data_IF_560703987832
#
_entry.id   IF_560703987832
#
_cell.length_a   1.000
_cell.length_b   1.000
_cell.length_c   1.000
_cell.angle_alpha   90.00
_cell.angle_beta   90.00
_cell.angle_gamma   90.00
#
_symmetry.space_group_name_H-M   'P 1'
#
loop_
_entity.id
_entity.type
_entity.pdbx_description
1 polymer ?
#
# COMPACT_ATOMS: atom_id res chain seq x y z
N UNK A 1 4.47 3.61 -6.50
CA UNK A 1 4.54 4.42 -7.87
C UNK A 1 3.78 5.70 -7.78
N UNK A 2 4.63 6.92 -6.92
CA UNK A 2 3.40 8.23 -7.05
C UNK A 2 3.43 8.85 -8.38
N UNK A 3 1.72 8.55 -8.99
CA UNK A 3 1.78 9.62 -9.99
C UNK A 3 1.68 11.12 -9.89
N UNK A 4 3.05 12.11 -9.65
CA UNK A 4 2.75 13.19 -10.26
C UNK A 4 1.70 14.08 -11.41
N UNK A 5 0.58 14.70 -10.37
CA UNK A 5 -0.64 14.59 -11.72
C UNK A 5 -0.15 15.84 -12.02
N UNK A 6 -0.27 16.81 -13.33
CA UNK A 6 -0.18 17.87 -14.14
C UNK A 6 -0.31 18.59 -13.18
N UNK A 7 -0.72 19.10 -12.19
CA UNK A 7 -1.12 19.95 -10.95
C UNK A 7 0.72 20.00 -9.88
N UNK A 8 1.01 19.56 -9.82
CA UNK A 8 2.33 18.91 -8.75
C UNK A 8 1.32 18.74 -7.49
N UNK A 9 0.16 18.06 -7.38
CA UNK A 9 -0.66 17.95 -6.17
C UNK A 9 0.12 16.45 -5.79
N UNK A 10 0.11 16.18 -4.69
CA UNK A 10 0.37 14.96 -4.03
C UNK A 10 -0.57 14.21 -4.08
N UNK A 11 -0.49 12.97 -4.63
CA UNK A 11 -1.58 11.67 -5.10
C UNK A 11 -1.34 10.40 -4.94
N UNK A 12 -1.84 9.94 -4.10
CA UNK A 12 -1.74 8.04 -3.21
C UNK A 12 -2.45 7.19 -3.75
N UNK A 13 -1.83 6.89 -5.16
CA UNK A 13 -2.30 5.83 -5.96
C UNK A 13 -3.41 4.98 -5.43
N UNK A 14 -4.35 4.38 -4.89
CA UNK A 14 -5.19 3.54 -4.36
C UNK A 14 -5.90 3.77 -2.76
N UNK A 15 -5.18 5.04 -2.66
CA UNK A 15 -5.56 5.85 -1.48
C UNK A 15 -6.49 7.25 -1.13
N UNK A 16 -5.90 7.76 -2.16
CA UNK A 16 -6.27 9.28 -2.36
C UNK A 16 -5.95 9.47 -3.89
N UNK A 17 -6.96 10.10 -4.71
CA UNK A 17 -6.27 10.17 -5.96
C UNK A 17 -6.95 11.45 -6.31
N UNK A 18 -6.06 12.78 -6.86
CA UNK A 18 -6.32 13.84 -7.07
C UNK A 18 -7.14 13.45 -8.85
N UNK A 19 -8.08 13.39 -8.90
CA UNK A 19 -9.02 13.46 -9.75
C UNK A 19 -8.91 14.74 -10.84
N UNK A 20 -9.25 15.99 -10.21
CA UNK A 20 -9.33 16.85 -11.10
C UNK A 20 -9.11 18.07 -10.08
N UNK A 21 -8.44 19.01 -10.40
CA UNK A 21 -7.79 20.39 -9.06
C UNK A 21 -7.93 21.72 -10.38
N UNK A 22 -8.74 22.79 -9.58
CA UNK A 22 -9.00 23.99 -10.33
C UNK A 22 -9.21 24.79 -8.85
N UNK A 23 -8.83 25.90 -8.82
CA UNK A 23 -9.13 27.23 -8.18
C UNK A 23 -10.27 26.57 -7.50
N UNK A 24 -10.67 26.80 -6.02
CA UNK A 24 -12.07 26.91 -5.64
C UNK A 24 -13.02 25.20 -5.64
N UNK A 25 -12.13 24.37 -6.39
CA UNK A 25 -13.04 23.07 -6.58
C UNK A 25 -11.80 21.70 -6.28
N UNK A 26 -12.32 21.24 -5.87
CA UNK A 26 -11.24 19.91 -5.62
C UNK A 26 -11.89 18.86 -5.71
N UNK A 27 -11.77 17.97 -6.64
CA UNK A 27 -12.35 16.41 -6.92
C UNK A 27 -11.17 15.26 -6.79
N UNK A 28 -11.51 14.76 -5.98
CA UNK A 28 -10.68 12.77 -5.18
C UNK A 28 -11.23 11.99 -5.27
N UNK A 29 -10.66 10.89 -5.56
CA UNK A 29 -11.30 9.35 -5.75
C UNK A 29 -10.79 9.38 -4.10
N UNK A 30 -11.09 8.58 -3.32
CA UNK A 30 -11.29 8.07 -2.15
C UNK A 30 -11.41 6.80 -2.00
N UNK A 31 -11.26 5.46 -2.46
CA UNK A 31 -11.65 4.19 -2.25
C UNK A 31 -11.74 3.45 -0.69
N UNK A 32 -11.32 4.01 0.22
CA UNK A 32 -11.72 3.72 1.45
C UNK A 32 -13.28 4.10 1.99
N UNK A 33 -13.76 5.26 1.19
CA UNK A 33 -15.08 5.46 1.23
C UNK A 33 -16.26 5.13 0.85
N UNK A 34 -15.96 3.82 -0.78
CA UNK A 34 -16.61 3.36 -1.69
C UNK A 34 -17.37 2.23 -0.56
N UNK A 35 -18.78 1.89 -0.60
CA UNK A 35 -19.25 1.24 0.21
C UNK A 35 -19.47 1.55 1.52
N UNK A 36 -19.75 2.43 2.09
CA UNK A 36 -19.29 2.91 3.52
C UNK A 36 -20.07 4.66 3.88
N UNK A 37 -21.30 4.44 3.85
CA UNK A 37 -21.74 5.88 4.47
C UNK A 37 -21.82 6.08 5.36
N UNK A 38 -21.69 5.96 6.35
CA UNK A 38 -21.01 6.07 7.82
C UNK A 38 -19.61 6.82 7.55
N UNK A 39 -18.56 6.48 6.50
CA UNK A 39 -17.63 7.02 6.86
C UNK A 39 -17.41 7.83 5.98
N UNK A 40 -18.33 8.28 5.01
CA UNK A 40 -18.61 9.14 4.11
C UNK A 40 -19.30 10.32 4.87
N UNK A 41 -20.30 10.52 5.74
CA UNK A 41 -20.61 11.47 6.39
C UNK A 41 -20.07 11.82 7.99
N UNK A 42 -18.96 11.18 8.42
CA UNK A 42 -17.92 11.20 9.20
C UNK A 42 -16.80 12.25 8.30
N UNK A 43 -16.56 12.00 7.33
CA UNK A 43 -15.48 12.84 6.24
C UNK A 43 -15.92 13.81 6.18
N UNK A 44 -17.49 13.80 5.51
CA UNK A 44 -18.41 14.95 5.52
C UNK A 44 -18.39 16.48 6.56
N UNK A 45 -18.50 15.75 7.51
CA UNK A 45 -18.40 16.73 8.72
C UNK A 45 -17.46 17.25 9.48
N UNK A 46 -16.24 16.35 9.28
CA UNK A 46 -14.89 16.93 9.46
C UNK A 46 -14.43 17.77 8.35
N UNK A 47 -14.55 17.43 7.34
CA UNK A 47 -14.22 18.34 6.39
C UNK A 47 -15.06 19.90 6.50
N UNK A 48 -15.95 19.60 6.33
CA UNK A 48 -16.91 21.28 7.03
C UNK A 48 -16.44 21.82 8.28
N UNK A 49 -16.20 21.59 8.96
CA UNK A 49 -15.34 21.83 10.30
C UNK A 49 -14.54 22.93 10.17
N UNK A 50 -13.84 22.71 8.79
CA UNK A 50 -12.22 23.45 8.46
C UNK A 50 -12.61 25.00 7.80
N UNK A 51 -12.35 25.89 8.17
CA UNK A 51 -12.23 26.97 8.12
C UNK A 51 -12.05 27.26 6.47
N UNK A 52 -13.08 27.87 5.43
CA UNK A 52 -12.28 28.10 4.46
C UNK A 52 -13.31 26.80 3.40
N UNK A 53 -13.54 25.85 3.92
CA UNK A 53 -14.41 24.60 2.75
C UNK A 53 -15.87 25.22 2.75
N UNK A 54 -16.38 25.63 1.64
CA UNK A 54 -17.92 25.86 1.51
C UNK A 54 -18.69 24.97 1.39
N UNK A 55 -18.59 23.95 0.65
CA UNK A 55 -19.23 22.56 0.26
C UNK A 55 -18.44 21.33 -0.05
N UNK A 56 -19.03 20.35 0.79
CA UNK A 56 -18.13 18.47 0.42
C UNK A 56 -19.01 17.71 0.36
N UNK A 57 -19.53 17.24 -0.68
CA UNK A 57 -20.19 16.30 -1.49
C UNK A 57 -19.69 14.95 -1.44
N UNK A 58 -20.06 13.61 -1.24
CA UNK A 58 -19.22 12.41 -1.02
C UNK A 58 -20.27 11.39 -1.93
N UNK A 59 -19.68 10.51 -2.93
CA UNK A 59 -20.60 9.92 -3.25
C UNK A 59 -19.83 8.32 -2.93
N UNK A 60 -20.41 7.97 -2.34
CA UNK A 60 -19.88 6.64 -1.50
C UNK A 60 -20.13 5.83 -2.41
N UNK A 61 -21.01 5.59 -3.69
CA UNK A 61 -20.51 4.07 -4.62
C UNK A 61 -19.64 4.33 -5.19
N UNK A 62 -19.27 5.30 -5.38
CA UNK A 62 -17.79 5.72 -6.40
C UNK A 62 -16.63 5.75 -5.52
N UNK A 63 -16.94 6.24 -4.16
CA UNK A 63 -16.11 6.56 -3.35
C UNK A 63 -14.95 7.65 -3.76
N UNK A 64 -15.81 8.78 -4.27
CA UNK A 64 -15.08 10.18 -4.64
C UNK A 64 -15.74 11.39 -3.94
N UNK A 65 -15.09 12.30 -3.52
CA UNK A 65 -15.26 13.35 -2.90
C UNK A 65 -15.18 14.26 -3.80
N UNK A 66 -16.03 15.41 -3.54
CA UNK A 66 -15.94 16.91 -3.92
C UNK A 66 -16.28 18.05 -3.38
N UNK A 67 -14.96 18.54 -3.04
CA UNK A 67 -14.93 19.60 -2.19
C UNK A 67 -14.41 20.90 -2.64
N UNK A 68 -15.35 22.27 -2.23
CA UNK A 68 -15.70 23.54 -2.45
C UNK A 68 -15.05 24.28 -1.20
N UNK A 69 -14.53 25.13 -1.73
CA UNK A 69 -13.56 25.95 -0.73
C UNK A 69 -12.93 27.38 -1.49
N UNK A 70 -12.53 28.25 -0.29
CA UNK A 70 -12.45 29.87 -0.82
C UNK A 70 -11.28 29.55 -1.60
N UNK A 71 -10.61 29.64 -2.66
CA UNK A 71 -9.47 29.90 -3.47
C UNK A 71 -8.74 31.07 -2.89
N UNK A 72 -9.25 31.98 -2.42
CA UNK A 72 -8.62 33.13 -1.75
C UNK A 72 -7.71 32.89 -0.31
N UNK A 73 -8.64 31.70 0.55
CA UNK A 73 -7.74 31.65 1.64
C UNK A 73 -6.95 30.10 1.45
N UNK A 74 -7.31 29.12 0.69
CA UNK A 74 -6.90 27.67 0.95
C UNK A 74 -6.37 27.41 -0.83
N UNK A 75 -5.26 26.87 -0.48
CA UNK A 75 -4.36 25.96 -1.68
C UNK A 75 -5.07 24.72 -2.02
N UNK A 76 -5.31 24.01 -3.39
CA UNK A 76 -5.28 22.95 -3.48
C UNK A 76 -4.45 22.37 -2.45
N UNK A 77 -3.41 22.36 -2.37
CA UNK A 77 -2.56 21.43 -1.83
C UNK A 77 -3.01 20.92 -0.15
N UNK A 78 -3.53 22.48 0.07
CA UNK A 78 -3.79 22.47 1.51
C UNK A 78 -5.23 21.54 1.89
N UNK A 79 -5.87 21.42 1.02
CA UNK A 79 -6.96 21.15 1.18
C UNK A 79 -6.73 19.42 0.54
N UNK A 80 -5.85 18.75 0.03
CA UNK A 80 -5.57 17.66 0.06
C UNK A 80 -4.92 17.57 1.24
N UNK A 81 -4.02 18.17 2.02
CA UNK A 81 -3.30 17.73 2.87
C UNK A 81 -4.82 17.64 4.29
N UNK A 82 -5.44 18.24 4.55
CA UNK A 82 -6.68 18.49 5.13
C UNK A 82 -7.75 17.06 5.13
N UNK A 83 -7.48 16.69 4.16
CA UNK A 83 -8.85 15.61 3.46
C UNK A 83 -8.02 14.31 3.93
N UNK A 84 -6.12 14.11 3.73
CA UNK A 84 -5.99 13.03 4.25
C UNK A 84 -5.86 12.65 5.96
N UNK A 85 -5.90 14.28 6.88
CA UNK A 85 -6.34 14.36 7.71
C UNK A 85 -7.27 13.97 8.30
N UNK A 86 -8.50 14.24 7.31
CA UNK A 86 -10.09 14.13 7.90
C UNK A 86 -10.76 12.17 7.89
N UNK A 87 -9.45 11.38 7.00
CA UNK A 87 -9.91 10.38 6.66
C UNK A 87 -8.93 9.50 7.27
N UNK A 88 -8.58 9.36 8.29
CA UNK A 88 -7.55 8.54 8.66
C UNK A 88 -6.57 7.93 7.89
N UNK A 89 -5.73 8.31 7.16
CA UNK A 89 -4.94 8.05 6.03
C UNK A 89 -4.28 7.18 6.36
N UNK A 90 -3.33 6.98 7.94
CA UNK A 90 -2.72 6.10 8.37
C UNK A 90 -3.43 4.08 8.17
N UNK A 91 -5.05 4.01 8.64
CA UNK A 91 -5.78 2.80 8.45
C UNK A 91 -5.82 2.79 6.98
N UNK A 92 -6.03 3.59 6.28
CA UNK A 92 -5.97 3.33 4.77
C UNK A 92 -4.53 2.49 4.41
N UNK A 93 -3.70 3.30 4.45
CA UNK A 93 -2.21 2.43 4.08
C UNK A 93 -2.18 1.34 4.51
N UNK A 94 -2.38 0.88 6.23
CA UNK A 94 -2.61 -0.02 6.49
C UNK A 94 -3.48 -1.25 5.70
N UNK A 95 -4.47 -0.96 5.80
CA UNK A 95 -5.77 -1.94 4.68
C UNK A 95 -4.88 -2.06 3.03
N UNK A 96 -4.23 -1.13 3.00
CA UNK A 96 -3.38 -1.18 0.78
C UNK A 96 -2.45 -2.23 1.19
N UNK A 97 -1.35 -2.22 2.44
CA UNK A 97 -0.94 -3.07 2.76
C UNK A 97 -0.72 -4.27 3.27
N UNK A 98 -2.02 -4.63 3.91
CA UNK A 98 -2.85 -5.84 4.14
C UNK A 98 -2.96 -6.46 3.19
N UNK A 99 -3.46 -6.14 1.70
CA UNK A 99 -3.92 -6.55 0.64
C UNK A 99 -2.76 -7.02 -0.41
N UNK A 100 -2.07 -6.24 -0.37
CA UNK A 100 -0.64 -6.39 -0.51
C UNK A 100 -0.20 -7.69 -0.34
N UNK A 101 -0.06 -7.83 1.54
CA UNK A 101 0.10 -9.49 1.97
C UNK A 101 -0.56 -10.24 1.90
N UNK A 102 -1.88 -10.19 1.27
CA UNK A 102 -2.62 -11.27 1.34
C UNK A 102 -2.94 -11.79 -0.02
N UNK A 103 -2.57 -11.50 -0.81
CA UNK A 103 -1.64 -11.37 -2.32
C UNK A 103 -0.39 -12.42 -2.45
N UNK A 104 0.45 -11.82 -1.77
CA UNK A 104 1.22 -12.38 -1.23
C UNK A 104 1.34 -13.66 -0.46
N UNK A 105 0.57 -14.27 0.07
CA UNK A 105 -0.05 -14.79 1.17
C UNK A 105 -1.09 -16.05 0.14
N UNK A 106 -1.42 -15.62 -0.80
CA UNK A 106 -2.16 -16.70 -1.80
C UNK A 106 -0.73 -17.06 -2.61
N UNK A 107 -0.17 -16.76 -3.07
CA UNK A 107 1.27 -16.79 -4.09
C UNK A 107 1.73 -18.11 -3.44
N UNK A 108 2.02 -17.69 -2.05
CA UNK A 108 2.88 -18.04 -1.31
C UNK A 108 2.56 -19.51 -1.03
N UNK A 109 0.92 -19.85 -0.87
CA UNK A 109 0.39 -21.11 -0.58
C UNK A 109 0.53 -21.50 -2.22
N UNK A 110 -0.12 -21.22 -3.04
CA UNK A 110 -0.24 -21.95 -4.26
C UNK A 110 1.13 -22.58 -4.48
N UNK A 111 2.24 -21.76 -4.61
CA UNK A 111 3.79 -22.83 -4.42
C UNK A 111 3.91 -23.59 -3.74
N UNK A 112 3.64 -23.10 -2.48
CA UNK A 112 3.86 -24.47 -1.40
C UNK A 112 2.87 -25.45 -1.61
N UNK A 113 1.59 -25.51 -2.23
CA UNK A 113 1.04 -27.11 -2.69
C UNK A 113 1.87 -27.43 -3.89
N UNK A 114 1.92 -26.61 -5.06
CA UNK A 114 2.94 -26.89 -5.95
C UNK A 114 4.47 -27.76 -5.68
N UNK A 115 5.05 -27.48 -4.87
CA UNK A 115 6.04 -28.06 -4.48
C UNK A 115 5.37 -29.37 -3.39
N UNK A 116 4.89 -29.72 -2.44
CA UNK A 116 4.69 -30.45 -2.02
C UNK A 116 3.56 -31.74 -2.53
N UNK A 117 2.60 -31.25 -3.93
CA UNK A 117 2.65 -31.91 -4.76
C UNK A 117 3.82 -32.65 -6.02
N UNK A 118 4.21 -31.82 -5.95
CA UNK A 118 5.69 -32.35 -6.62
C UNK A 118 7.05 -33.50 -5.95
N UNK A 119 7.26 -33.41 -4.60
CA UNK A 119 8.14 -34.20 -3.60
C UNK A 119 7.32 -34.94 -3.13
N UNK A 120 5.62 -35.09 -3.41
CA UNK A 120 5.10 -36.67 -2.50
C UNK A 120 4.96 -35.90 -1.43
N UNK A 121 5.03 -34.74 -0.74
CA UNK A 121 4.97 -33.89 0.66
C UNK A 121 5.97 -34.41 1.49
N UNK A 122 6.89 -34.55 0.55
CA UNK A 122 8.52 -34.35 1.99
C UNK A 122 9.45 -33.26 1.67
N UNK A 123 8.65 -32.65 0.52
CA UNK A 123 9.37 -30.37 1.06
C UNK A 123 8.36 -29.86 0.98
N UNK A 124 8.06 -29.17 1.80
CA UNK A 124 7.59 -27.97 1.77
C UNK A 124 8.11 -26.55 1.03
N UNK A 125 7.95 -25.48 0.79
CA UNK A 125 8.69 -24.49 0.09
C UNK A 125 9.55 -23.82 0.66
N UNK A 126 9.25 -23.58 1.92
CA UNK A 126 10.25 -23.08 3.04
C UNK A 126 11.60 -24.08 3.19
N UNK A 127 11.51 -25.41 3.39
CA UNK A 127 12.45 -26.31 3.18
C UNK A 127 13.28 -26.59 2.00
N UNK A 128 12.14 -26.18 1.03
CA UNK A 128 12.91 -26.26 -0.39
C UNK A 128 14.66 -25.05 -0.69
N UNK A 129 13.33 -23.99 0.19
CA UNK A 129 14.32 -22.58 0.08
C UNK A 129 15.67 -22.97 1.07
N UNK A 130 15.45 -23.74 1.77
CA UNK A 130 16.31 -23.91 3.05
C UNK A 130 17.24 -24.67 2.24
N UNK A 131 17.52 -25.69 1.45
CA UNK A 131 18.05 -26.96 0.53
C UNK A 131 18.49 -25.94 -0.37
N UNK A 132 18.40 -25.05 -0.96
CA UNK A 132 18.96 -24.44 -2.01
C UNK A 132 19.66 -23.43 -1.61
N UNK A 133 19.25 -22.68 -0.39
CA UNK A 133 20.20 -21.83 0.35
C UNK A 133 21.35 -22.14 0.89
N UNK A 134 21.39 -23.61 1.21
CA UNK A 134 22.69 -24.29 1.95
C UNK A 134 23.61 -24.87 0.53
N UNK A 135 22.79 -25.10 -0.10
CA UNK A 135 23.60 -25.66 -1.46
C UNK A 135 24.45 -24.69 -2.07
N UNK A 136 23.56 -23.18 -2.26
CA UNK A 136 24.46 -22.07 -2.57
C UNK A 136 25.54 -21.78 -1.55
N UNK A 137 25.46 -21.56 -0.56
CA UNK A 137 26.47 -21.34 0.60
C UNK A 137 27.58 -22.58 0.37
N UNK A 138 27.43 -23.63 0.21
CA UNK A 138 28.48 -24.86 -0.16
C UNK A 138 29.38 -24.57 -1.10
N UNK A 139 28.25 -23.79 -2.33
CA UNK A 139 28.88 -23.64 -3.36
C UNK A 139 30.17 -22.55 -3.15
N UNK A 140 29.54 -21.57 -3.07
CA UNK A 140 30.33 -20.56 -2.33
C UNK A 140 31.88 -20.53 -1.49
N UNK A 141 31.23 -21.54 0.26
CA UNK A 141 32.42 -21.96 0.79
C UNK A 141 33.40 -22.79 0.21
N UNK A 142 33.12 -23.59 -0.80
CA UNK A 142 34.15 -24.44 -1.66
C UNK A 142 34.77 -23.82 -3.07
N UNK A 143 35.02 -22.50 -3.41
CA UNK A 143 35.30 -22.44 -4.22
C UNK A 143 34.68 -22.42 -5.99
N UNK A 144 33.83 -23.14 -6.20
CA UNK A 144 33.20 -24.07 -6.91
C UNK A 144 32.63 -22.81 -7.64
N UNK A 145 32.19 -21.48 -7.62
CA UNK A 145 32.24 -20.59 -7.93
C UNK A 145 32.82 -19.13 -8.27
N UNK A 146 33.30 -18.36 -9.37
CA UNK A 146 34.09 -17.48 -9.05
C UNK A 146 33.00 -16.12 -8.60
N UNK A 147 31.83 -16.23 -8.04
CA UNK A 147 31.11 -14.75 -7.69
C UNK A 147 31.31 -14.78 -6.78
N UNK A 148 32.32 -13.66 -6.15
CA UNK A 148 32.10 -13.10 -4.69
C UNK A 148 30.92 -12.91 -4.18
N UNK A 149 29.66 -13.66 -3.99
CA UNK A 149 29.08 -13.13 -3.19
C UNK A 149 29.10 -13.51 -1.76
N UNK A 150 29.05 -12.32 -0.82
CA UNK A 150 29.12 -12.12 0.39
C UNK A 150 28.24 -12.79 1.17
N UNK A 151 28.16 -13.58 2.06
CA UNK A 151 27.45 -14.62 2.91
C UNK A 151 26.59 -13.93 3.55
N UNK A 152 26.99 -12.49 4.47
CA UNK A 152 26.76 -12.03 5.52
C UNK A 152 25.24 -11.38 5.60
N UNK A 153 24.38 -11.30 4.36
CA UNK A 153 23.02 -10.68 4.23
C UNK A 153 22.14 -12.27 4.76
N UNK A 154 23.09 -13.23 4.24
CA UNK A 154 22.22 -14.77 4.34
C UNK A 154 21.89 -15.40 5.35
N UNK A 155 23.27 -15.01 6.11
CA UNK A 155 23.50 -15.66 7.58
C UNK A 155 22.58 -14.94 8.97
N UNK A 156 22.52 -13.25 8.42
CA UNK A 156 21.49 -12.97 9.39
C UNK A 156 20.32 -12.88 8.67
N UNK A 157 19.20 -13.17 7.91
CA UNK A 157 17.93 -13.79 7.53
C UNK A 157 18.13 -15.15 8.31
N UNK A 158 18.82 -15.92 8.12
CA UNK A 158 18.59 -17.36 8.50
C UNK A 158 18.68 -17.65 9.91
N UNK A 159 19.60 -16.74 11.10
CA UNK A 159 19.24 -16.99 12.28
C UNK A 159 18.10 -15.89 12.92
N UNK A 160 17.32 -14.81 11.48
CA UNK A 160 16.19 -14.50 12.31
C UNK A 160 14.60 -15.06 11.84
N UNK A 161 14.84 -16.10 11.23
CA UNK A 161 13.83 -17.06 10.76
C UNK A 161 13.73 -18.42 11.36
N UNK A 162 15.36 -18.80 11.98
CA UNK A 162 15.33 -19.97 13.37
C UNK A 162 14.33 -19.11 14.80
N UNK A 163 14.65 -18.20 14.84
CA UNK A 163 14.10 -17.60 16.16
C UNK A 163 12.64 -17.33 16.01
N UNK A 164 11.62 -18.02 15.23
CA UNK A 164 10.40 -17.75 15.38
C UNK A 164 10.10 -19.48 15.31
#
# INVERSE_FOLDING_TARGET
>A
MNKENRNGLVSFAGVLEVLHALPGRLRLRIPSLKGRARAAETFVVQMKSLSGIESVTVNATLGTALVQYDAARLTPSLVVAACTHAFDFDAALAAQQSLVGRELKTVYFALNQAVLKRTGGLLDLSSLMTVVLLFALGRGVLGLSGTKFAPLPLLWWLQRSLSR
#
